data_IF_820853401414
#
_entry.id   IF_820853401414
#
_cell.length_a   1.000
_cell.length_b   1.000
_cell.length_c   1.000
_cell.angle_alpha   90.00
_cell.angle_beta   90.00
_cell.angle_gamma   90.00
#
_symmetry.space_group_name_H-M   'P 1'
#
loop_
_entity.id
_entity.type
_entity.pdbx_description
1 polymer ?
#
# COMPACT_ATOMS: atom_id res chain seq x y z
N UNK A 1 -47.54 42.98 41.90
CA UNK A 1 -46.51 44.43 40.96
C UNK A 1 -45.47 45.18 41.54
N UNK A 2 -44.61 45.27 41.09
CA UNK A 2 -44.76 45.30 39.50
C UNK A 2 -42.90 45.57 39.52
N UNK A 3 -42.50 44.23 38.53
CA UNK A 3 -41.50 44.72 37.35
C UNK A 3 -40.63 45.77 37.71
N UNK A 4 -39.15 45.36 37.18
CA UNK A 4 -38.07 46.46 36.57
C UNK A 4 -37.02 45.38 36.25
N UNK A 5 -37.08 45.38 34.50
CA UNK A 5 -36.39 44.33 33.99
C UNK A 5 -35.02 45.03 33.83
N UNK A 6 -33.75 44.25 34.32
CA UNK A 6 -32.75 44.19 33.66
C UNK A 6 -32.25 43.54 32.54
N UNK A 7 -31.87 43.76 31.06
CA UNK A 7 -31.80 43.51 30.36
C UNK A 7 -29.71 43.51 30.06
N UNK A 8 -29.37 41.94 30.63
CA UNK A 8 -27.89 41.77 30.05
C UNK A 8 -28.09 41.05 28.79
N UNK A 9 -27.40 42.19 28.01
CA UNK A 9 -26.83 41.45 26.71
C UNK A 9 -25.77 40.52 26.75
N UNK A 10 -25.70 39.84 26.98
CA UNK A 10 -24.81 38.32 27.15
C UNK A 10 -24.23 38.27 25.46
N UNK A 11 -23.47 38.81 24.54
CA UNK A 11 -22.68 37.96 23.53
C UNK A 11 -21.58 37.39 23.43
N UNK A 12 -21.97 35.82 24.01
CA UNK A 12 -22.00 34.72 23.39
C UNK A 12 -21.27 34.61 22.17
N UNK A 13 -20.06 34.40 22.25
CA UNK A 13 -19.13 34.32 20.90
C UNK A 13 -18.86 33.02 21.35
N UNK A 14 -19.09 31.92 20.62
CA UNK A 14 -18.98 30.46 20.21
C UNK A 14 -17.41 30.31 20.29
N UNK A 15 -16.57 29.75 21.43
CA UNK A 15 -15.09 29.54 21.55
C UNK A 15 -15.56 27.94 21.45
N UNK A 16 -15.13 27.59 20.20
CA UNK A 16 -15.22 26.00 19.53
C UNK A 16 -13.69 25.72 20.58
N UNK A 17 -13.76 25.07 21.64
CA UNK A 17 -12.57 24.23 22.08
C UNK A 17 -12.15 23.14 21.45
N UNK A 18 -11.71 23.35 20.27
CA UNK A 18 -11.26 21.87 19.52
C UNK A 18 -9.36 21.21 20.65
N UNK A 19 -10.14 20.48 21.49
CA UNK A 19 -9.04 19.51 22.14
C UNK A 19 -8.27 19.17 20.50
N UNK A 20 -7.05 19.24 20.53
CA UNK A 20 -6.14 18.56 19.42
C UNK A 20 -5.89 17.19 19.77
N UNK A 21 -6.14 16.59 19.18
CA UNK A 21 -5.53 15.21 19.35
C UNK A 21 -4.76 14.85 18.12
N UNK A 22 -3.86 14.74 18.59
CA UNK A 22 -2.49 14.60 18.00
C UNK A 22 -2.61 13.75 16.36
N UNK A 23 -2.75 13.90 15.53
CA UNK A 23 -2.69 13.50 13.87
C UNK A 23 -0.67 13.40 13.97
N UNK A 24 -0.18 12.35 13.75
CA UNK A 24 0.53 11.47 13.15
C UNK A 24 1.24 12.63 12.01
N UNK A 25 2.49 12.92 11.97
CA UNK A 25 3.44 13.84 10.79
C UNK A 25 3.26 13.36 9.36
N UNK A 26 2.53 13.61 8.81
CA UNK A 26 2.31 13.99 7.52
C UNK A 26 3.00 15.22 7.37
N UNK A 27 4.36 14.81 7.55
CA UNK A 27 4.93 16.56 7.41
C UNK A 27 4.42 16.97 5.46
N UNK A 28 3.92 17.99 5.08
CA UNK A 28 3.93 18.27 4.32
C UNK A 28 4.60 18.47 3.29
N UNK A 29 4.96 17.90 2.29
CA UNK A 29 5.90 18.20 1.12
C UNK A 29 5.81 19.69 0.37
N UNK A 30 5.97 20.92 0.68
CA UNK A 30 5.92 22.10 0.50
C UNK A 30 5.51 22.04 -1.39
N UNK A 31 5.70 21.10 -2.34
CA UNK A 31 5.64 21.51 -3.48
C UNK A 31 4.37 20.12 -3.72
N UNK A 32 4.13 19.14 -2.73
CA UNK A 32 2.60 18.85 -2.81
C UNK A 32 0.93 19.59 -2.62
N UNK A 33 1.43 20.73 -2.34
CA UNK A 33 0.14 21.78 -2.29
C UNK A 33 0.02 22.64 -3.96
N UNK A 34 -0.95 22.34 -4.54
CA UNK A 34 -1.20 22.55 -6.03
C UNK A 34 -0.84 23.71 -6.57
N UNK A 35 -0.74 24.79 -5.08
CA UNK A 35 -0.32 26.17 -5.84
C UNK A 35 1.14 26.46 -6.37
N UNK A 36 2.28 25.83 -6.02
CA UNK A 36 3.22 26.01 -6.79
C UNK A 36 3.98 25.39 -7.73
N UNK A 37 3.90 26.05 -8.88
CA UNK A 37 4.22 25.33 -10.06
C UNK A 37 5.83 24.42 -9.99
N UNK A 38 5.79 23.59 -11.11
CA UNK A 38 7.18 23.23 -11.56
C UNK A 38 8.08 24.17 -11.97
N UNK A 39 9.09 24.09 -11.09
CA UNK A 39 10.25 25.05 -11.05
C UNK A 39 10.11 26.44 -10.00
N UNK A 40 9.53 26.27 -9.27
CA UNK A 40 9.22 27.04 -8.17
C UNK A 40 10.45 26.32 -7.25
N UNK A 41 10.76 27.37 -6.21
CA UNK A 41 11.95 27.39 -5.37
C UNK A 41 11.96 27.99 -4.29
N UNK A 42 12.34 27.26 -2.91
CA UNK A 42 12.32 28.04 -1.45
C UNK A 42 13.48 27.38 -0.92
N UNK A 43 13.97 28.20 -0.01
CA UNK A 43 15.48 28.25 0.71
C UNK A 43 15.15 27.00 2.00
N UNK A 44 16.26 26.45 2.11
CA UNK A 44 16.33 25.12 3.14
C UNK A 44 16.94 26.38 4.61
N UNK A 45 15.54 25.84 5.69
CA UNK A 45 16.23 26.87 6.80
C UNK A 45 17.44 26.67 7.39
N UNK A 46 18.25 26.05 7.38
CA UNK A 46 20.10 25.47 7.58
C UNK A 46 21.11 25.84 6.65
N UNK A 47 20.64 25.30 5.35
CA UNK A 47 21.45 25.32 4.62
C UNK A 47 21.28 27.05 3.65
N UNK A 48 22.62 28.12 4.08
CA UNK A 48 22.09 29.22 3.12
C UNK A 48 22.63 28.99 1.74
N UNK A 49 23.33 28.06 0.99
CA UNK A 49 23.38 27.70 -0.12
C UNK A 49 22.51 26.88 -0.80
N UNK A 50 21.62 26.37 0.17
CA UNK A 50 20.74 25.28 -0.08
C UNK A 50 19.63 25.35 -0.74
N UNK A 51 19.21 25.14 -1.89
CA UNK A 51 17.54 25.08 -1.73
C UNK A 51 16.63 23.90 -2.27
N UNK A 52 14.81 24.21 -2.12
CA UNK A 52 14.32 22.87 -2.36
C UNK A 52 13.73 23.57 -3.97
N UNK A 53 13.60 22.49 -5.24
CA UNK A 53 12.82 23.18 -6.63
C UNK A 53 11.42 22.24 -6.33
N UNK A 54 10.26 22.49 -6.63
CA UNK A 54 9.96 21.65 -7.23
C UNK A 54 9.74 21.20 -8.60
N UNK A 55 9.53 19.55 -8.55
CA UNK A 55 9.69 19.01 -10.02
C UNK A 55 8.29 18.40 -9.83
N UNK A 56 7.04 18.02 -10.97
CA UNK A 56 6.40 17.42 -10.91
C UNK A 56 5.40 17.39 -9.36
N UNK A 57 5.11 18.10 -8.51
CA UNK A 57 4.66 18.21 -7.55
C UNK A 57 5.75 17.64 -6.01
N UNK A 58 6.66 17.62 -6.63
CA UNK A 58 8.00 16.94 -5.64
C UNK A 58 8.98 18.00 -5.14
N UNK A 59 9.43 18.06 -3.99
CA UNK A 59 10.36 18.95 -3.64
C UNK A 59 11.62 17.87 -3.82
N UNK A 60 12.73 18.66 -4.56
CA UNK A 60 14.15 18.06 -5.42
C UNK A 60 15.04 19.40 -4.32
N UNK A 61 15.98 18.48 -3.66
CA UNK A 61 16.74 19.33 -3.43
C UNK A 61 18.12 19.95 -4.23
N UNK A 62 18.33 20.61 -4.20
CA UNK A 62 19.65 21.67 -5.09
C UNK A 62 20.41 22.54 -4.20
N UNK A 63 21.60 22.82 -4.66
CA UNK A 63 22.52 23.79 -4.28
C UNK A 63 22.85 24.64 -5.18
N UNK A 64 23.49 26.14 -4.63
CA UNK A 64 23.66 27.21 -5.22
C UNK A 64 25.41 26.90 -6.13
N UNK A 65 26.09 27.91 -6.64
CA UNK A 65 27.55 27.78 -6.97
C UNK A 65 28.63 28.00 -6.12
N UNK A 66 29.48 27.37 -5.49
CA UNK A 66 30.89 27.99 -4.21
C UNK A 66 30.23 29.73 -4.19
N UNK A 67 30.32 30.06 -3.02
CA UNK A 67 30.31 31.24 -2.79
C UNK A 67 29.35 31.84 -3.49
N UNK A 68 28.17 31.18 -3.29
CA UNK A 68 26.73 31.90 -4.03
C UNK A 68 26.11 31.47 -2.34
N UNK A 69 24.66 32.14 -2.12
CA UNK A 69 23.91 31.93 -1.84
C UNK A 69 22.48 31.78 -1.98
N UNK A 70 21.26 30.74 -2.06
CA UNK A 70 20.16 30.71 -2.22
C UNK A 70 19.16 32.31 -1.36
N UNK A 71 18.41 33.29 -2.51
CA UNK A 71 18.18 34.09 -2.10
C UNK A 71 16.23 33.46 -2.20
N UNK A 72 15.56 33.31 -1.04
CA UNK A 72 14.41 33.44 -1.21
C UNK A 72 13.06 33.87 -1.86
N UNK A 73 13.54 35.17 -1.71
CA UNK A 73 12.71 36.34 -1.78
C UNK A 73 13.02 36.56 -3.41
N UNK A 74 14.27 36.02 -4.37
CA UNK A 74 14.29 36.36 -5.84
C UNK A 74 14.72 34.98 -6.77
N UNK A 75 14.21 33.98 -5.39
CA UNK A 75 14.31 32.34 -6.44
C UNK A 75 15.22 32.14 -7.05
N UNK A 76 16.98 33.01 -6.52
CA UNK A 76 17.94 32.81 -7.28
C UNK A 76 19.41 32.27 -6.64
N UNK A 77 20.59 31.75 -7.20
CA UNK A 77 21.16 32.46 -5.88
C UNK A 77 22.16 33.54 -6.42
N UNK A 78 22.66 34.32 -5.34
CA UNK A 78 23.49 35.46 -5.86
C UNK A 78 24.65 35.09 -4.84
N UNK A 79 25.91 36.06 -5.23
CA UNK A 79 27.25 36.16 -4.68
C UNK A 79 26.99 36.32 -3.18
N UNK A 80 27.88 36.02 -2.20
CA UNK A 80 27.86 35.96 -0.69
C UNK A 80 29.15 36.99 -0.61
N UNK A 81 28.64 38.45 -1.06
CA UNK A 81 29.64 39.27 -0.98
C UNK A 81 30.12 39.53 0.58
N UNK A 82 29.27 38.96 1.67
CA UNK A 82 29.61 39.10 2.92
C UNK A 82 30.04 38.17 3.73
N UNK A 83 30.85 36.70 3.24
CA UNK A 83 30.86 35.75 3.53
C UNK A 83 29.98 35.91 4.90
N UNK A 84 29.04 35.66 4.58
CA UNK A 84 27.83 35.53 5.65
C UNK A 84 27.55 33.97 5.70
N UNK A 85 27.81 33.36 5.19
CA UNK A 85 27.33 31.60 4.93
C UNK A 85 29.03 31.03 5.24
N UNK A 86 29.27 30.36 5.97
CA UNK A 86 30.48 30.22 6.46
C UNK A 86 30.29 28.62 6.01
N UNK A 87 29.02 27.91 5.50
CA UNK A 87 28.45 26.81 4.82
C UNK A 87 28.32 27.05 3.54
N UNK A 88 29.27 27.27 2.52
CA UNK A 88 29.57 27.50 1.41
C UNK A 88 29.66 25.69 0.40
N UNK A 89 29.68 24.84 1.05
CA UNK A 89 29.41 23.02 1.20
C UNK A 89 28.34 23.05 1.42
N UNK A 90 27.76 22.87 0.33
CA UNK A 90 26.41 22.85 0.02
C UNK A 90 26.02 21.16 0.81
N UNK A 91 26.11 20.73 1.20
CA UNK A 91 26.58 19.39 1.92
C UNK A 91 25.32 18.40 1.74
N UNK A 92 25.31 17.87 0.62
CA UNK A 92 24.84 16.71 -0.26
C UNK A 92 26.21 16.38 -0.39
N UNK A 93 27.01 15.71 0.39
CA UNK A 93 27.05 14.68 1.35
C UNK A 93 28.03 14.96 2.15
N UNK A 94 27.52 14.23 3.49
CA UNK A 94 28.53 13.84 4.56
C UNK A 94 27.65 13.93 6.20
N UNK A 95 27.97 12.80 7.37
CA UNK A 95 26.47 12.53 7.95
C UNK A 95 26.07 13.21 9.22
N UNK A 96 24.72 12.81 9.63
CA UNK A 96 24.68 13.41 10.71
C UNK A 96 25.79 12.59 11.60
N UNK A 97 25.99 13.69 12.53
CA UNK A 97 27.23 13.89 13.59
C UNK A 97 26.78 12.29 14.54
N UNK A 98 25.76 11.77 14.83
CA UNK A 98 25.29 9.73 15.14
C UNK A 98 24.32 9.54 14.12
N UNK A 99 24.46 8.55 13.25
CA UNK A 99 23.57 7.96 12.74
C UNK A 99 23.06 7.51 13.73
N UNK A 100 22.03 7.44 14.51
CA UNK A 100 21.09 6.92 15.40
C UNK A 100 20.57 5.62 14.63
N UNK A 101 20.89 5.61 13.12
CA UNK A 101 19.86 4.61 12.35
C UNK A 101 21.14 3.56 11.61
N UNK A 102 20.86 2.00 11.90
CA UNK A 102 21.90 1.21 10.91
C UNK A 102 20.77 0.74 9.84
N UNK A 103 22.17 0.41 9.17
CA UNK A 103 21.48 -0.74 7.54
C UNK A 103 20.80 -1.33 8.25
N UNK A 104 19.92 -2.51 7.37
CA UNK A 104 19.53 -3.73 7.81
C UNK A 104 20.39 -5.05 7.07
N UNK A 105 21.43 -5.70 7.47
CA UNK A 105 22.46 -6.46 6.90
C UNK A 105 22.04 -6.82 5.65
N UNK A 106 20.83 -7.35 5.42
CA UNK A 106 20.17 -8.13 4.37
C UNK A 106 19.09 -7.25 3.36
N UNK A 107 19.27 -5.77 3.85
CA UNK A 107 18.52 -4.99 2.62
C UNK A 107 19.16 -3.89 2.70
N UNK A 108 19.20 -2.95 1.60
CA UNK A 108 19.86 -2.00 1.12
C UNK A 108 18.70 -0.90 1.37
N UNK A 109 17.33 -1.54 1.21
CA UNK A 109 16.22 -0.51 1.26
C UNK A 109 15.65 -0.95 2.59
N UNK A 110 16.49 -0.82 3.52
CA UNK A 110 15.86 -1.18 4.78
C UNK A 110 16.84 -0.46 6.12
N UNK A 111 16.58 0.27 6.79
CA UNK A 111 17.34 0.76 8.08
C UNK A 111 16.11 0.61 9.45
N UNK A 112 17.32 0.28 10.55
CA UNK A 112 16.74 -0.08 11.67
C UNK A 112 17.05 1.56 13.00
N UNK A 113 16.33 1.28 13.61
CA UNK A 113 16.22 2.46 14.82
C UNK A 113 15.95 2.08 16.22
N UNK A 114 17.23 2.17 17.00
CA UNK A 114 16.87 1.97 18.57
C UNK A 114 16.52 2.98 19.06
N UNK A 115 14.49 2.36 19.40
CA UNK A 115 13.86 3.20 20.75
C UNK A 115 14.01 2.63 21.96
N UNK A 116 14.18 3.13 22.92
CA UNK A 116 14.03 2.51 24.53
C UNK A 116 14.72 1.23 24.02
N UNK A 117 15.18 0.89 23.83
CA UNK A 117 16.21 -0.91 23.41
C UNK A 117 15.16 -1.68 22.66
N UNK A 118 14.40 -1.02 22.23
CA UNK A 118 13.33 -1.93 20.82
C UNK A 118 14.19 -1.24 19.73
N UNK A 119 14.35 -2.62 18.89
CA UNK A 119 14.95 -2.07 17.08
C UNK A 119 13.81 -2.53 16.35
N UNK A 120 13.11 -1.10 15.61
CA UNK A 120 12.17 -0.96 14.26
C UNK A 120 12.74 -0.82 13.03
N UNK A 121 12.27 -1.34 12.53
CA UNK A 121 12.48 -1.56 10.37
C UNK A 121 12.26 -0.61 10.06
N UNK A 122 12.71 0.14 9.12
CA UNK A 122 11.98 1.24 8.20
C UNK A 122 12.08 0.48 6.56
N UNK A 123 11.47 0.77 5.92
CA UNK A 123 11.94 0.84 4.11
C UNK A 123 12.17 2.44 3.87
N UNK A 124 13.10 2.28 3.41
CA UNK A 124 13.26 3.37 2.17
C UNK A 124 12.24 4.00 1.13
N UNK A 125 11.83 4.28 0.49
CA UNK A 125 11.46 5.34 -0.33
C UNK A 125 11.46 4.56 -1.98
N UNK A 126 10.23 3.93 -2.38
CA UNK A 126 10.97 2.91 -3.83
C UNK A 126 11.61 3.64 -4.65
N UNK A 127 13.23 3.04 -5.20
CA UNK A 127 13.72 3.33 -5.42
C UNK A 127 15.27 4.00 -5.34
N UNK A 128 15.17 4.11 -3.86
CA UNK A 128 16.18 4.16 -3.25
C UNK A 128 16.89 3.42 -1.78
N UNK A 129 18.16 3.63 -1.61
CA UNK A 129 19.02 3.08 -0.53
C UNK A 129 19.35 3.49 0.55
N UNK A 130 19.26 2.74 1.51
CA UNK A 130 19.84 4.02 3.24
C UNK A 130 20.75 3.27 2.73
N UNK A 131 21.62 5.07 2.68
CA UNK A 131 23.69 4.77 2.88
C UNK A 131 23.59 5.49 4.73
N UNK A 132 24.35 4.72 5.50
CA UNK A 132 24.44 4.82 6.77
C UNK A 132 25.58 6.15 6.87
N UNK A 133 26.35 6.44 5.90
CA UNK A 133 27.30 7.83 5.56
C UNK A 133 26.05 9.32 5.69
N UNK A 134 25.17 8.99 5.15
CA UNK A 134 24.13 10.19 4.89
C UNK A 134 23.20 10.10 6.21
N UNK A 135 23.13 9.34 6.38
CA UNK A 135 22.08 8.84 7.68
C UNK A 135 20.70 8.73 6.57
N UNK A 136 20.50 8.45 5.62
CA UNK A 136 19.14 9.04 5.04
C UNK A 136 19.37 7.81 3.46
N UNK A 137 17.50 8.15 2.80
CA UNK A 137 17.35 6.91 1.82
C UNK A 137 17.86 8.50 0.80
N UNK A 138 18.91 7.32 -0.60
CA UNK A 138 19.46 7.75 -1.61
C UNK A 138 18.73 7.25 -2.80
N UNK A 139 19.33 7.69 -4.27
CA UNK A 139 19.56 7.50 -5.30
C UNK A 139 20.75 7.01 -5.11
N UNK A 140 20.97 5.78 -4.93
CA UNK A 140 22.40 5.45 -5.53
C UNK A 140 23.20 5.94 -6.55
N UNK A 141 24.26 6.58 -6.85
CA UNK A 141 24.85 7.11 -8.47
C UNK A 141 25.63 6.04 -9.00
N UNK A 142 26.08 5.05 -8.19
CA UNK A 142 26.89 4.27 -8.56
C UNK A 142 26.33 3.04 -9.14
N UNK A 143 24.97 2.78 -9.01
CA UNK A 143 24.25 1.71 -9.18
C UNK A 143 22.71 2.11 -10.26
N UNK A 144 23.25 2.66 -11.47
CA UNK A 144 22.84 2.73 -12.26
C UNK A 144 21.34 0.97 -12.78
N UNK A 145 20.37 1.46 -11.94
CA UNK A 145 19.13 0.49 -12.30
C UNK A 145 18.97 -0.83 -12.62
N UNK A 146 19.55 -1.60 -11.65
CA UNK A 146 18.65 -3.13 -11.38
C UNK A 146 17.03 -1.84 -11.23
N UNK A 147 16.31 -2.15 -11.91
CA UNK A 147 14.97 -1.79 -11.73
C UNK A 147 14.48 -3.30 -10.56
N UNK A 148 14.09 -2.80 -9.33
CA UNK A 148 13.76 -4.16 -8.91
C UNK A 148 12.37 -4.52 -9.07
N UNK A 149 12.88 -6.21 -10.00
CA UNK A 149 11.80 -6.54 -10.95
C UNK A 149 10.76 -6.60 -9.52
N UNK A 150 9.81 -6.43 -10.51
CA UNK A 150 8.49 -6.30 -9.61
C UNK A 150 8.36 -7.47 -8.56
N UNK A 151 8.17 -6.95 -6.74
CA UNK A 151 8.77 -7.75 -6.11
C UNK A 151 6.98 -7.69 -5.32
N UNK A 152 6.69 -8.80 -5.10
CA UNK A 152 5.36 -8.61 -3.96
C UNK A 152 5.91 -7.58 -2.71
N UNK A 153 4.74 -6.99 -2.34
CA UNK A 153 4.71 -6.48 -1.05
C UNK A 153 4.25 -7.07 -0.22
N UNK A 154 3.31 -8.31 -0.15
CA UNK A 154 2.98 -9.41 0.73
C UNK A 154 2.95 -10.38 -0.45
N UNK A 155 4.31 -11.34 0.82
CA UNK A 155 3.99 -12.91 0.19
C UNK A 155 3.92 -14.17 1.53
N UNK A 156 2.63 -14.68 1.36
CA UNK A 156 2.86 -16.22 1.84
C UNK A 156 2.76 -17.13 1.25
N UNK A 157 4.08 -17.91 1.84
CA UNK A 157 4.14 -19.42 1.11
C UNK A 157 3.36 -20.30 1.64
N UNK A 158 3.02 -20.13 3.16
CA UNK A 158 2.43 -20.84 3.69
C UNK A 158 3.48 -22.32 4.10
N UNK A 159 4.85 -22.46 4.39
CA UNK A 159 5.37 -23.41 4.30
C UNK A 159 6.20 -23.49 5.74
N UNK A 160 5.23 -22.30 6.72
CA UNK A 160 6.14 -22.15 8.00
C UNK A 160 4.83 -22.04 9.05
N UNK A 161 4.82 -22.38 9.82
CA UNK A 161 3.57 -22.60 11.05
C UNK A 161 3.30 -21.31 11.84
N UNK A 162 4.70 -20.70 11.75
CA UNK A 162 4.97 -19.29 12.45
C UNK A 162 3.68 -17.95 11.50
N UNK A 163 2.97 -17.02 11.90
CA UNK A 163 2.37 -16.31 11.41
C UNK A 163 3.53 -15.40 10.83
N UNK A 164 3.96 -15.23 9.36
CA UNK A 164 4.82 -14.40 8.73
C UNK A 164 4.05 -13.44 9.33
N UNK A 165 5.47 -11.98 9.59
CA UNK A 165 5.07 -10.95 9.67
C UNK A 165 3.68 -10.25 9.31
N UNK A 166 2.46 -9.44 9.88
CA UNK A 166 1.42 -8.94 9.78
C UNK A 166 0.69 -10.17 8.73
N UNK A 167 0.43 -11.52 9.28
CA UNK A 167 -0.65 -12.05 8.86
C UNK A 167 -1.20 -12.81 9.82
N UNK A 168 -2.42 -12.56 10.07
CA UNK A 168 -3.31 -13.26 11.50
C UNK A 168 -4.19 -14.46 11.06
N UNK A 169 -4.07 -15.22 11.34
CA UNK A 169 -4.71 -16.74 10.64
C UNK A 169 -5.68 -17.26 11.85
N UNK A 170 -6.99 -17.27 11.75
CA UNK A 170 -8.08 -18.61 12.36
C UNK A 170 -8.15 -19.51 12.25
N UNK A 171 -8.31 -20.46 13.07
CA UNK A 171 -8.72 -22.32 12.65
C UNK A 171 -8.36 -22.58 11.47
N UNK A 172 -7.47 -22.16 10.91
CA UNK A 172 -6.29 -22.59 9.34
C UNK A 172 -5.62 -24.00 10.20
N UNK A 173 -5.99 -24.73 9.38
CA UNK A 173 -5.36 -26.21 9.08
C UNK A 173 -3.74 -26.15 8.02
N UNK A 174 -2.30 -26.34 8.90
CA UNK A 174 -1.53 -26.34 7.69
C UNK A 174 -1.74 -28.10 7.48
N UNK A 175 -1.52 -28.13 5.81
CA UNK A 175 -1.46 -29.54 5.39
C UNK A 175 -0.13 -30.06 4.53
N UNK A 176 0.99 -30.61 5.02
CA UNK A 176 2.26 -31.25 4.93
C UNK A 176 1.38 -32.84 3.82
N UNK A 177 1.55 -32.21 2.51
CA UNK A 177 0.63 -33.99 2.22
C UNK A 177 1.96 -34.53 1.61
N UNK A 178 4.15 -34.52 2.30
CA UNK A 178 4.54 -34.64 1.96
C UNK A 178 4.67 -35.59 0.41
N UNK A 179 4.50 -35.03 -0.48
CA UNK A 179 4.67 -35.60 -1.73
C UNK A 179 5.42 -34.45 -2.52
N UNK A 180 6.27 -34.72 -3.19
CA UNK A 180 8.01 -34.07 -3.86
C UNK A 180 7.65 -32.86 -4.45
N UNK A 181 6.42 -33.02 -4.38
CA UNK A 181 5.50 -31.14 -5.53
C UNK A 181 6.06 -29.68 -4.82
N UNK A 182 6.29 -28.67 -5.62
CA UNK A 182 6.71 -27.12 -5.38
C UNK A 182 5.21 -26.75 -4.62
N UNK A 183 4.86 -28.20 -4.08
CA UNK A 183 3.12 -27.33 -2.83
C UNK A 183 2.93 -28.46 -2.19
N UNK A 184 3.76 -28.76 -1.67
CA UNK A 184 3.63 -29.90 -0.32
C UNK A 184 2.90 -29.44 0.53
N UNK A 185 3.66 -28.02 0.77
CA UNK A 185 3.06 -27.56 2.27
C UNK A 185 1.57 -26.42 1.66
N UNK A 186 0.84 -26.20 2.40
CA UNK A 186 -0.53 -25.51 1.97
C UNK A 186 -1.51 -25.10 3.09
N UNK A 187 -2.07 -23.81 3.11
CA UNK A 187 -3.25 -23.67 4.17
C UNK A 187 -4.48 -24.38 4.06
N UNK A 188 -4.93 -25.37 4.39
CA UNK A 188 -6.42 -25.45 4.36
C UNK A 188 -7.57 -24.61 5.04
N UNK A 189 -8.76 -24.33 4.53
CA UNK A 189 -9.58 -23.61 5.34
C UNK A 189 -10.91 -24.34 4.82
N UNK A 190 -11.42 -24.80 6.41
CA UNK A 190 -12.80 -25.88 6.52
C UNK A 190 -13.77 -25.14 6.43
N UNK A 191 -14.35 -23.85 6.05
CA UNK A 191 -15.56 -23.62 5.58
C UNK A 191 -15.95 -22.57 7.24
N UNK A 192 -14.77 -22.58 7.95
CA UNK A 192 -14.67 -21.60 9.07
C UNK A 192 -13.81 -20.54 9.35
N UNK A 193 -12.32 -21.32 8.98
CA UNK A 193 -11.07 -20.96 9.03
C UNK A 193 -11.33 -19.50 7.97
N UNK A 194 -10.02 -18.35 8.48
CA UNK A 194 -9.75 -17.60 7.77
C UNK A 194 -8.00 -17.01 7.76
N UNK A 195 -7.24 -16.22 7.06
CA UNK A 195 -6.35 -15.70 7.02
C UNK A 195 -6.24 -14.55 7.31
N UNK A 196 -6.09 -13.28 7.29
CA UNK A 196 -5.89 -12.29 7.43
C UNK A 196 -4.80 -11.03 7.06
N UNK A 197 -4.32 -10.23 6.18
CA UNK A 197 -3.12 -9.68 5.75
C UNK A 197 -3.44 -8.21 6.37
N UNK A 198 -2.51 -8.59 7.47
CA UNK A 198 -2.61 -7.18 8.42
C UNK A 198 -2.29 -6.42 7.86
N UNK A 199 -0.97 -6.34 7.61
CA UNK A 199 -0.54 -5.26 6.83
C UNK A 199 -0.39 -4.78 5.16
N UNK A 200 -1.78 -5.42 4.80
CA UNK A 200 -2.38 -4.38 3.66
C UNK A 200 -3.36 -3.86 4.48
N UNK A 201 -3.75 -3.62 5.64
CA UNK A 201 -5.10 -2.91 6.12
C UNK A 201 -4.86 -0.77 5.74
N UNK A 202 -5.83 -0.16 5.47
CA UNK A 202 -5.75 1.09 5.08
C UNK A 202 -4.77 1.05 3.83
N UNK A 203 -4.58 -0.36 3.11
CA UNK A 203 -3.60 -0.02 1.90
C UNK A 203 -4.47 0.72 0.63
N UNK A 204 -3.70 1.66 0.12
CA UNK A 204 -4.04 2.41 -1.24
C UNK A 204 -4.07 1.54 -2.47
N UNK A 205 -4.91 0.93 -3.30
CA UNK A 205 -4.05 0.71 -4.27
C UNK A 205 -4.90 1.21 -5.74
N UNK A 206 -3.94 2.84 -5.62
CA UNK A 206 -4.19 3.63 -6.44
C UNK A 206 -3.68 3.29 -8.31
N UNK A 207 -3.14 2.91 -8.40
CA UNK A 207 -2.21 2.74 -9.96
C UNK A 207 -2.53 1.38 -10.98
N UNK A 208 -1.47 0.30 -9.40
CA UNK A 208 -1.64 -0.76 -9.83
C UNK A 208 -2.07 -1.97 -8.65
N UNK A 209 -2.41 -2.90 -9.20
CA UNK A 209 -2.43 -3.94 -7.95
C UNK A 209 -2.59 -5.41 -8.85
N UNK A 210 -1.50 -6.26 -8.51
CA UNK A 210 -1.78 -7.54 -8.96
C UNK A 210 -1.87 -8.44 -7.72
N UNK A 211 -2.56 -9.23 -7.73
CA UNK A 211 -2.96 -10.67 -6.38
C UNK A 211 -2.59 -11.84 -7.30
N UNK A 212 -1.19 -12.65 -6.63
CA UNK A 212 -1.71 -14.03 -7.02
C UNK A 212 -1.40 -15.20 -6.03
N UNK A 213 -2.34 -16.04 -6.41
CA UNK A 213 -2.10 -17.47 -5.30
C UNK A 213 -2.69 -18.30 -6.21
N UNK A 214 -2.35 -19.55 -5.54
CA UNK A 214 -2.64 -21.09 -5.82
C UNK A 214 -3.81 -21.25 -5.03
N UNK A 215 -4.99 -22.11 -5.63
CA UNK A 215 -5.81 -22.35 -5.18
C UNK A 215 -6.74 -23.46 -5.45
N UNK A 216 -7.11 -24.66 -4.71
CA UNK A 216 -7.69 -25.60 -5.08
C UNK A 216 -9.05 -26.26 -4.02
N UNK A 217 -10.16 -25.73 -4.60
CA UNK A 217 -11.57 -25.92 -4.48
C UNK A 217 -12.22 -27.05 -4.04
N UNK A 218 -13.23 -27.61 -2.52
CA UNK A 218 -12.63 -28.72 -2.17
C UNK A 218 -14.39 -29.60 -3.70
N UNK A 219 -14.89 -28.07 -4.11
CA UNK A 219 -16.12 -28.46 -5.26
C UNK A 219 -17.78 -29.07 -4.31
N UNK A 220 -17.45 -29.81 -3.14
CA UNK A 220 -19.09 -29.93 -2.53
C UNK A 220 -19.52 -28.86 -2.11
N UNK A 221 -19.98 -27.62 -2.30
CA UNK A 221 -20.52 -27.09 -1.57
C UNK A 221 -22.13 -25.92 -2.73
N UNK A 222 -23.02 -26.04 -1.87
CA UNK A 222 -24.44 -25.35 -2.84
C UNK A 222 -24.36 -23.58 -2.59
N UNK A 223 -23.62 -22.93 -2.14
CA UNK A 223 -23.68 -21.54 -1.85
C UNK A 223 -22.66 -21.38 -2.53
N UNK A 224 -22.33 -19.70 -2.35
CA UNK A 224 -21.56 -18.78 -3.00
C UNK A 224 -20.22 -18.58 -1.70
N UNK A 225 -19.31 -19.13 -1.86
CA UNK A 225 -18.25 -18.92 -1.05
C UNK A 225 -17.53 -17.70 -1.37
N UNK A 226 -16.45 -17.01 -0.03
CA UNK A 226 -15.77 -15.85 -0.58
C UNK A 226 -14.34 -16.43 -0.38
N UNK A 227 -13.52 -16.58 -1.44
CA UNK A 227 -12.46 -16.89 -1.52
C UNK A 227 -11.12 -15.49 -0.90
N UNK A 228 -11.55 -14.23 -1.25
CA UNK A 228 -11.13 -12.86 -0.99
C UNK A 228 -11.77 -11.68 -1.07
N UNK A 229 -11.18 -10.89 0.29
CA UNK A 229 -12.15 -9.81 0.26
C UNK A 229 -11.30 -8.88 1.01
N UNK A 230 -11.45 -7.39 0.76
CA UNK A 230 -10.33 -6.46 1.63
C UNK A 230 -11.42 -5.43 2.36
N UNK A 231 -12.46 -5.82 2.87
CA UNK A 231 -13.78 -5.73 3.46
C UNK A 231 -14.20 -6.79 4.41
N UNK A 232 -14.38 -6.23 5.63
CA UNK A 232 -14.84 -7.31 6.81
C UNK A 232 -16.04 -6.32 7.36
N UNK A 233 -16.96 -6.22 7.25
CA UNK A 233 -18.35 -5.60 7.85
C UNK A 233 -18.51 -6.00 9.03
N UNK A 234 -18.21 -5.08 9.92
CA UNK A 234 -18.43 -5.55 11.81
C UNK A 234 -20.11 -5.07 12.04
N UNK A 235 -20.96 -4.32 11.10
CA UNK A 235 -22.04 -4.37 11.40
C UNK A 235 -23.32 -4.67 10.70
N UNK A 236 -24.36 -4.64 11.21
CA UNK A 236 -25.42 -5.93 10.37
C UNK A 236 -26.33 -5.11 8.88
N UNK A 237 -26.38 -3.79 9.44
CA UNK A 237 -27.40 -3.24 8.75
C UNK A 237 -26.44 -1.80 7.26
N UNK A 238 -26.22 -2.53 6.06
CA UNK A 238 -25.76 -1.80 4.91
C UNK A 238 -26.42 -2.08 3.63
N UNK A 239 -26.73 -1.35 3.05
CA UNK A 239 -27.66 -1.60 1.61
C UNK A 239 -26.70 -0.95 0.48
N UNK A 240 -25.72 0.19 0.82
CA UNK A 240 -24.58 0.50 -0.15
C UNK A 240 -23.63 0.31 -0.24
N UNK A 241 -23.46 0.21 -1.51
CA UNK A 241 -21.96 -0.24 -2.01
C UNK A 241 -20.63 0.21 -1.04
N UNK A 242 -20.75 0.64 -0.60
CA UNK A 242 -19.78 1.00 0.47
C UNK A 242 -19.40 0.36 1.69
N UNK A 243 -19.86 -0.84 1.35
CA UNK A 243 -20.39 -1.90 2.12
C UNK A 243 -19.51 -3.15 1.35
N UNK A 244 -19.63 -3.11 0.03
CA UNK A 244 -18.89 -4.11 -0.13
C UNK A 244 -17.59 -4.16 -0.27
N UNK A 245 -16.91 -5.33 -0.26
CA UNK A 245 -15.25 -5.35 -0.85
C UNK A 245 -14.90 -4.37 -2.27
N UNK A 246 -14.04 -3.42 -1.99
CA UNK A 246 -13.31 -3.00 -3.21
C UNK A 246 -12.77 -4.15 -4.10
N UNK A 247 -12.65 -5.12 -3.39
CA UNK A 247 -11.71 -6.47 -4.29
C UNK A 247 -12.60 -7.15 -3.60
N UNK A 248 -13.34 -8.30 -3.85
CA UNK A 248 -13.81 -9.41 -4.04
C UNK A 248 -13.66 -10.76 -5.00
N UNK A 249 -13.13 -11.88 -4.46
CA UNK A 249 -13.08 -12.98 -5.38
C UNK A 249 -13.78 -13.99 -4.17
N UNK A 250 -15.08 -14.49 -5.48
CA UNK A 250 -16.17 -15.11 -5.01
C UNK A 250 -16.21 -16.73 -5.87
N UNK A 251 -16.48 -18.08 -5.33
CA UNK A 251 -16.93 -18.97 -5.72
C UNK A 251 -18.01 -19.66 -6.11
N UNK A 252 -18.49 -20.26 -7.00
CA UNK A 252 -19.72 -20.16 -7.08
C UNK A 252 -19.95 -21.75 -7.54
N UNK A 253 -20.84 -22.79 -7.25
CA UNK A 253 -20.97 -24.05 -7.30
C UNK A 253 -20.86 -24.83 -8.93
N UNK A 254 -20.88 -23.49 -9.44
CA UNK A 254 -20.96 -23.85 -11.23
C UNK A 254 -19.77 -24.05 -11.50
N UNK A 255 -18.73 -24.07 -10.99
CA UNK A 255 -17.17 -24.07 -11.56
C UNK A 255 -16.99 -22.72 -11.65
N UNK A 256 -17.25 -21.68 -11.57
CA UNK A 256 -16.87 -20.22 -11.63
C UNK A 256 -16.65 -19.42 -10.47
N UNK A 257 -15.29 -18.34 -11.05
CA UNK A 257 -14.83 -17.67 -10.36
C UNK A 257 -15.47 -16.34 -10.93
N UNK A 258 -16.18 -15.48 -9.42
CA UNK A 258 -16.60 -14.31 -9.67
C UNK A 258 -15.61 -13.13 -9.10
N UNK A 259 -15.73 -12.17 -9.45
CA UNK A 259 -14.34 -11.20 -9.62
C UNK A 259 -15.06 -10.14 -9.29
N UNK A 260 -15.77 -9.27 -7.88
CA UNK A 260 -16.19 -7.98 -8.39
C UNK A 260 -14.97 -6.98 -7.92
N UNK A 261 -15.33 -6.33 -8.40
CA UNK A 261 -14.59 -5.09 -7.72
C UNK A 261 -15.04 -3.75 -7.51
N UNK A 262 -15.28 -2.16 -6.97
CA UNK A 262 -16.18 -1.21 -6.45
C UNK A 262 -14.75 -0.69 -7.24
N UNK A 263 -14.69 0.45 -8.24
CA UNK A 263 -14.25 1.41 -8.33
C UNK A 263 -15.26 2.34 -8.69
N UNK A 264 -15.07 4.02 -8.01
CA UNK A 264 -15.61 5.42 -8.43
C UNK A 264 -17.33 4.57 -8.10
N UNK A 265 -18.22 3.87 -6.67
CA UNK A 265 -18.71 3.50 -6.55
C UNK A 265 -19.63 2.73 -7.27
N UNK A 266 -18.74 2.08 -8.53
CA UNK A 266 -19.56 1.21 -9.66
C UNK A 266 -18.84 -0.15 -9.22
N UNK A 267 -20.22 -1.16 -9.13
CA UNK A 267 -19.31 -3.12 -9.04
C UNK A 267 -19.36 -2.98 -10.25
N UNK A 268 -18.22 -3.49 -10.80
CA UNK A 268 -17.45 -4.06 -12.18
C UNK A 268 -17.63 -5.90 -11.89
N UNK A 269 -17.92 -6.96 -12.62
CA UNK A 269 -17.74 -8.15 -12.89
C UNK A 269 -17.43 -9.01 -13.54
N UNK A 270 -16.18 -9.28 -13.35
CA UNK A 270 -15.04 -10.34 -14.16
C UNK A 270 -15.58 -11.57 -13.39
N UNK A 271 -15.65 -12.52 -14.70
CA UNK A 271 -16.34 -13.95 -14.61
C UNK A 271 -14.92 -15.04 -15.33
N UNK A 272 -14.69 -16.27 -14.67
CA UNK A 272 -13.48 -17.37 -15.26
C UNK A 272 -14.27 -18.15 -14.65
N UNK A 273 -14.11 -19.42 -15.91
CA UNK A 273 -14.00 -20.65 -14.91
C UNK A 273 -12.94 -21.36 -13.97
N UNK A 274 -12.26 -21.97 -13.48
CA UNK A 274 -12.30 -22.93 -12.53
C UNK A 274 -12.29 -24.37 -12.02
N UNK A 275 -11.87 -25.14 -11.84
CA UNK A 275 -12.00 -26.54 -11.90
C UNK A 275 -11.73 -27.20 -10.08
N UNK A 276 -12.28 -28.22 -9.78
CA UNK A 276 -12.48 -28.17 -8.85
C UNK A 276 -11.82 -29.14 -7.89
N UNK A 277 -11.22 -29.77 -6.86
CA UNK A 277 -10.17 -30.94 -6.51
C UNK A 277 -9.17 -30.54 -7.48
N UNK A 278 -8.51 -29.53 -8.02
CA UNK A 278 -7.25 -29.65 -8.53
C UNK A 278 -6.71 -28.05 -8.39
N UNK A 279 -5.77 -27.71 -8.33
CA UNK A 279 -4.77 -27.02 -7.91
C UNK A 279 -4.78 -25.72 -9.38
N UNK A 280 -5.62 -24.69 -9.12
CA UNK A 280 -5.76 -23.63 -9.96
C UNK A 280 -4.97 -22.17 -9.59
N UNK A 281 -4.14 -21.73 -10.78
CA UNK A 281 -3.19 -20.19 -10.24
C UNK A 281 -4.17 -19.23 -11.08
N UNK A 282 -4.56 -18.61 -10.00
CA UNK A 282 -5.63 -17.31 -9.64
C UNK A 282 -4.31 -15.93 -9.77
N UNK A 283 -5.04 -15.44 -11.05
CA UNK A 283 -4.20 -13.89 -11.59
C UNK A 283 -5.44 -12.73 -11.45
N UNK A 284 -5.24 -11.49 -9.98
CA UNK A 284 -5.96 -10.49 -10.81
C UNK A 284 -5.35 -9.37 -10.58
N UNK A 285 -5.79 -8.97 -11.86
CA UNK A 285 -4.58 -7.32 -12.31
C UNK A 285 -5.33 -6.37 -12.45
N UNK A 286 -4.97 -5.06 -12.32
CA UNK A 286 -5.53 -4.02 -12.09
C UNK A 286 -4.64 -2.69 -12.60
N UNK A 287 -4.54 -2.20 -13.89
CA UNK A 287 -4.14 -0.81 -14.46
C UNK A 287 -4.42 0.15 -14.80
N UNK A 288 -4.68 1.42 -14.08
CA UNK A 288 -5.52 2.79 -14.36
C UNK A 288 -4.68 3.46 -15.47
N UNK A 289 -3.12 3.49 -15.11
CA UNK A 289 -2.64 4.44 -16.11
C UNK A 289 -2.40 3.76 -17.53
N UNK A 290 -2.39 2.75 -18.01
CA UNK A 290 -1.74 2.74 -19.41
C UNK A 290 -3.08 2.59 -20.27
N UNK A 291 -4.23 1.37 -19.87
CA UNK A 291 -5.44 0.94 -20.25
C UNK A 291 -6.63 1.20 -19.53
N UNK A 292 -6.56 1.48 -18.10
CA UNK A 292 -7.85 0.98 -17.29
C UNK A 292 -7.86 -0.48 -17.28
N UNK A 293 -7.34 -1.22 -17.24
CA UNK A 293 -8.14 -2.80 -17.43
C UNK A 293 -8.48 -3.33 -15.80
N UNK A 294 -9.32 -4.36 -15.32
CA UNK A 294 -9.28 -5.35 -14.80
C UNK A 294 -9.42 -6.27 -15.57
N UNK A 295 -8.66 -7.28 -14.61
CA UNK A 295 -8.76 -8.87 -15.43
C UNK A 295 -8.48 -9.96 -14.33
N UNK A 296 -9.05 -10.71 -14.53
CA UNK A 296 -8.84 -12.07 -13.53
C UNK A 296 -8.35 -13.41 -14.76
N UNK A 297 -7.38 -14.00 -14.09
CA UNK A 297 -7.41 -15.62 -14.87
C UNK A 297 -7.30 -16.18 -13.87
N UNK A 298 -7.93 -17.65 -14.34
CA UNK A 298 -8.05 -18.84 -13.36
C UNK A 298 -7.84 -20.40 -14.34
N UNK A 299 -6.49 -21.06 -14.00
CA UNK A 299 -6.31 -21.61 -14.83
C UNK A 299 -6.13 -21.47 -16.80
N UNK A 300 -6.80 -22.06 -17.53
CA UNK A 300 -6.08 -21.66 -18.78
C UNK A 300 -8.14 -20.32 -18.87
N UNK A 301 -8.81 -19.99 -17.97
CA UNK A 301 -9.79 -19.20 -18.39
C UNK A 301 -9.52 -17.79 -17.92
N UNK A 302 -9.58 -16.41 -18.53
CA UNK A 302 -9.40 -15.20 -18.44
C UNK A 302 -10.36 -14.07 -18.86
N UNK A 303 -10.64 -13.06 -18.20
CA UNK A 303 -11.24 -12.16 -18.21
C UNK A 303 -11.59 -11.12 -18.02
N UNK A 304 -11.51 -9.84 -19.05
CA UNK A 304 -10.84 -8.62 -18.24
C UNK A 304 -11.89 -7.45 -18.85
N UNK A 305 -12.40 -6.50 -18.47
CA UNK A 305 -12.93 -5.10 -18.89
C UNK A 305 -11.69 -4.18 -18.74
N UNK A 306 -12.41 -3.26 -19.55
CA UNK A 306 -11.87 -1.86 -19.64
C UNK A 306 -12.59 -0.59 -19.11
N UNK A 307 -12.14 -0.44 -17.73
CA UNK A 307 -12.59 0.37 -17.26
C UNK A 307 -11.43 1.58 -16.64
N UNK A 308 -11.74 3.09 -16.69
CA UNK A 308 -10.84 4.15 -16.04
C UNK A 308 -11.52 4.31 -14.58
N UNK A 309 -10.55 4.30 -13.77
CA UNK A 309 -11.38 4.89 -12.33
C UNK A 309 -10.15 4.15 -11.18
N UNK A 310 -10.32 4.13 -9.67
CA UNK A 310 -9.95 3.68 -8.54
C UNK A 310 -10.30 2.86 -8.27
N UNK A 311 -9.71 1.73 -7.55
CA UNK A 311 -9.93 0.77 -7.04
C UNK A 311 -10.70 1.54 -5.57
N UNK A 312 -11.98 1.64 -5.23
CA UNK A 312 -12.19 2.32 -3.63
C UNK A 312 -11.31 2.04 -2.15
N UNK A 313 -11.32 2.81 -1.76
CA UNK A 313 -10.79 2.40 -0.33
C UNK A 313 -11.00 1.46 0.68
N UNK A 314 -10.57 0.38 1.17
CA UNK A 314 -11.30 -0.33 2.55
C UNK A 314 -10.33 -0.01 3.18
N UNK A 315 -10.26 -0.30 4.91
CA UNK A 315 -9.96 -0.05 5.93
C UNK A 315 -9.18 -1.46 6.76
N UNK A 316 -9.94 -2.28 5.76
CA UNK A 316 -9.48 -3.82 6.49
C UNK A 316 -8.53 -4.43 5.18
N UNK A 317 -7.41 -5.16 5.81
CA UNK A 317 -6.53 -5.86 5.08
C UNK A 317 -7.20 -6.80 3.53
N UNK A 318 -6.14 -7.83 3.46
CA UNK A 318 -6.95 -8.35 2.23
C UNK A 318 -7.12 -10.20 3.62
N UNK A 319 -8.17 -10.43 3.11
CA UNK A 319 -8.90 -11.57 4.13
C UNK A 319 -8.97 -12.57 3.00
N UNK A 320 -8.48 -14.05 3.51
CA UNK A 320 -8.75 -14.85 2.49
C UNK A 320 -9.98 -15.94 3.51
N UNK A 321 -10.73 -16.31 2.51
CA UNK A 321 -11.85 -17.37 2.98
C UNK A 321 -12.73 -17.04 3.98
N UNK A 322 -12.90 -15.50 4.22
CA UNK A 322 -14.19 -15.11 5.06
C UNK A 322 -14.74 -14.67 4.24
N UNK A 323 -15.90 -14.36 4.38
CA UNK A 323 -16.70 -13.22 3.33
C UNK A 323 -17.14 -11.70 4.18
N UNK A 324 -17.39 -10.87 3.46
CA UNK A 324 -17.17 -9.19 3.87
C UNK A 324 -18.69 -9.35 4.60
N UNK A 325 -19.65 -9.85 4.51
CA UNK A 325 -21.24 -9.70 5.29
C UNK A 325 -21.82 -11.06 4.88
N UNK A 326 -22.41 -11.37 5.93
CA UNK A 326 -23.62 -12.02 6.50
C UNK A 326 -23.52 -13.83 5.31
N UNK A 327 -22.90 -14.62 6.23
CA UNK A 327 -23.69 -16.27 6.63
C UNK A 327 -22.23 -16.97 6.85
N UNK A 328 -22.11 -17.59 7.60
CA UNK A 328 -21.13 -18.64 7.94
C UNK A 328 -20.96 -19.79 6.68
N UNK A 329 -21.72 -20.22 6.34
CA UNK A 329 -22.35 -20.90 4.46
C UNK A 329 -20.88 -19.98 3.91
N UNK A 330 -21.01 -18.47 3.58
CA UNK A 330 -19.80 -18.37 2.19
C UNK A 330 -18.64 -18.68 2.92
N UNK A 331 -18.18 -18.38 3.64
CA UNK A 331 -17.00 -19.42 3.84
C UNK A 331 -16.29 -20.17 3.26
N UNK A 332 -14.63 -20.17 3.15
CA UNK A 332 -14.27 -20.83 1.89
C UNK A 332 -13.80 -22.29 2.25
N UNK A 333 -14.35 -23.11 1.28
CA UNK A 333 -13.61 -24.68 1.84
C UNK A 333 -12.60 -25.47 0.53
N UNK A 334 -11.44 -25.08 0.95
CA UNK A 334 -10.31 -25.91 0.08
C UNK A 334 -9.16 -25.13 0.69
N UNK A 335 -7.93 -25.28 -0.35
CA UNK A 335 -6.57 -25.06 -0.18
C UNK A 335 -6.41 -23.85 -1.04
N UNK A 336 -5.18 -23.22 -0.25
CA UNK A 336 -4.54 -21.58 -0.81
C UNK A 336 -3.43 -22.09 -0.82
N UNK A 337 -2.55 -21.78 -1.29
CA UNK A 337 -1.10 -21.35 -1.86
C UNK A 337 -0.60 -20.49 -2.33
N UNK A 338 0.87 -19.62 -1.78
CA UNK A 338 1.47 -19.10 -2.46
C UNK A 338 0.79 -17.59 -2.78
N UNK A 339 0.16 -17.11 -1.86
CA UNK A 339 -0.42 -16.12 -1.83
C UNK A 339 0.96 -14.66 -2.04
N UNK A 340 0.38 -13.75 -3.11
CA UNK A 340 1.56 -12.43 -3.53
C UNK A 340 0.16 -11.35 -3.87
N UNK A 341 0.64 -10.41 -3.11
CA UNK A 341 0.37 -9.12 -3.52
C UNK A 341 1.42 -8.04 -4.18
N UNK A 342 0.81 -7.24 -5.27
CA UNK A 342 1.90 -6.46 -5.95
C UNK A 342 1.58 -5.23 -6.00
N UNK A 343 2.32 -3.83 -5.97
CA UNK A 343 1.97 -2.75 -6.68
C UNK A 343 2.57 -2.53 -8.52
N UNK A 344 2.82 -3.41 -8.85
CA UNK A 344 3.67 -3.24 -10.19
C UNK A 344 2.93 -4.39 -11.08
N UNK A 345 2.84 -4.67 -12.27
CA UNK A 345 2.65 -6.07 -12.37
C UNK A 345 3.74 -6.88 -13.25
N UNK A 346 4.34 -7.59 -12.13
CA UNK A 346 5.47 -8.78 -12.67
C UNK A 346 5.21 -9.42 -13.96
N UNK A 347 6.41 -9.74 -14.38
CA UNK A 347 6.79 -10.25 -15.50
C UNK A 347 5.75 -12.06 -15.90
N UNK A 348 5.71 -12.30 -14.63
CA UNK A 348 4.79 -13.78 -14.47
C UNK A 348 3.48 -13.48 -15.03
N UNK A 349 3.06 -12.40 -14.75
CA UNK A 349 1.41 -11.97 -14.83
C UNK A 349 1.43 -11.41 -16.23
N UNK A 350 2.35 -10.55 -16.88
CA UNK A 350 2.23 -10.05 -18.21
C UNK A 350 2.72 -11.22 -19.05
N UNK A 351 3.47 -12.67 -18.88
CA UNK A 351 3.64 -13.72 -19.64
C UNK A 351 2.01 -14.27 -19.66
N UNK A 352 1.45 -14.84 -18.34
CA UNK A 352 0.20 -15.52 -18.30
C UNK A 352 -0.96 -14.88 -18.57
N UNK A 353 -0.34 -13.32 -18.67
CA UNK A 353 -2.68 -12.71 -19.27
C UNK A 353 -2.25 -12.69 -20.77
N UNK A 354 -3.28 -12.48 -21.66
CA UNK A 354 -3.05 -11.79 -23.04
C UNK A 354 -3.84 -10.87 -23.38
N UNK A 355 -4.21 -9.73 -22.06
CA UNK A 355 -4.63 -8.76 -22.38
C UNK A 355 -4.13 -7.80 -21.60
N UNK A 356 -2.58 -7.78 -20.99
CA UNK A 356 -1.53 -6.87 -20.45
C UNK A 356 -1.04 -6.58 -21.90
#
# INVERSE_FOLDING_TARGET
>A
METATLVITLILTCLEIKIGYSRGIEATDPCFNATKMDGYRYGMLLICGGYWQCVKGKSVAKCCSAKEIYHPNLHTCIPDTNLTCNNTNCGVINPVQECRHTPKMDSRTEFQEVVGGTTFTFQCPPGTVFLQEICSCTFDKEQMVVVPGCKPIAYSSFDSIIPEEGIQSYGVEMIDDGKDHARAKYVYLNGSAYVNIVTLSNSYFTKTLAISFWIRPDGNFNHTQTILTNHIQIRRNCKDVKCDGSVEIRLRPNNKLFTFVVSENRRLKLTTNITFGEWNQVWFVYESEKKGVFGVKSGNSESYIVHKGFIDQRMSGLILGRPSITRRSDYFTGAIDEFKVYKCIPDEAKEALSFI
#
